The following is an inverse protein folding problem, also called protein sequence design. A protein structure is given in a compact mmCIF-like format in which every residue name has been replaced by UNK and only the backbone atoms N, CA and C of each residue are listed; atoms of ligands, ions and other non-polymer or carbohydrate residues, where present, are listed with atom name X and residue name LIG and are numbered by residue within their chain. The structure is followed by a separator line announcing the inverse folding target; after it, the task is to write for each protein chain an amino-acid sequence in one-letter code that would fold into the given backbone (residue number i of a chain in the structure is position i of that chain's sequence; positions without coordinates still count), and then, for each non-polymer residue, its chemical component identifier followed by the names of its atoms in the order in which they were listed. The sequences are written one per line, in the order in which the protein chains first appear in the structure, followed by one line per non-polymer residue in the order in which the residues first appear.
data_IF_168509668611
#
_entry.id   IF_168509668611
#
_cell.length_a   1.000
_cell.length_b   1.000
_cell.length_c   1.000
_cell.angle_alpha   90.00
_cell.angle_beta   90.00
_cell.angle_gamma   90.00
#
_symmetry.space_group_name_H-M   'P 1'
#
loop_
_entity.id
_entity.type
_entity.pdbx_description
1 polymer ?
#
# COMPACT_ATOMS: atom_id res chain seq x y z
N UNK A 1 -37.91 -23.68 28.09
CA UNK A 1 -37.92 -22.60 27.21
C UNK A 1 -39.36 -22.52 26.86
N UNK A 2 -39.73 -21.92 27.07
CA UNK A 2 -41.14 -21.21 26.73
C UNK A 2 -41.19 -20.26 25.41
N UNK A 3 -41.72 -20.09 24.46
CA UNK A 3 -42.02 -19.35 23.17
C UNK A 3 -43.51 -19.10 23.14
N UNK A 4 -43.73 -17.90 24.09
CA UNK A 4 -45.38 -18.33 24.21
C UNK A 4 -45.31 -17.22 22.78
N UNK A 5 -46.19 -17.35 21.74
CA UNK A 5 -46.53 -17.05 21.27
C UNK A 5 -47.78 -16.64 20.97
N UNK A 6 -48.58 -15.33 20.89
CA UNK A 6 -49.71 -14.37 21.38
C UNK A 6 -50.28 -14.16 20.43
N UNK A 7 -50.16 -14.41 18.87
CA UNK A 7 -51.18 -14.66 17.93
C UNK A 7 -50.31 -15.04 16.92
N UNK A 8 -51.51 -15.92 15.73
CA UNK A 8 -50.86 -16.31 14.64
C UNK A 8 -50.58 -15.48 13.53
N UNK A 9 -51.28 -13.62 13.63
CA UNK A 9 -50.91 -12.63 12.55
C UNK A 9 -50.01 -12.20 13.36
N UNK A 10 -49.81 -11.14 12.89
CA UNK A 10 -49.13 -9.93 12.50
C UNK A 10 -49.28 -8.86 13.54
N UNK A 11 -48.43 -8.56 14.88
CA UNK A 11 -48.88 -7.15 15.87
C UNK A 11 -48.66 -6.40 15.27
N UNK A 12 -49.59 -5.47 15.23
CA UNK A 12 -49.84 -3.95 14.31
C UNK A 12 -49.56 -3.19 15.79
N UNK A 13 -50.31 -3.03 16.74
CA UNK A 13 -50.16 -2.41 18.00
C UNK A 13 -49.76 -2.82 19.39
N UNK A 14 -49.27 -1.90 19.82
CA UNK A 14 -48.70 -2.53 21.45
C UNK A 14 -49.04 -1.31 22.39
N UNK A 15 -49.67 -1.51 23.74
CA UNK A 15 -50.58 -0.78 24.53
C UNK A 15 -50.00 -0.72 25.65
N UNK A 16 -49.18 -0.38 26.54
CA UNK A 16 -48.89 -0.96 28.35
C UNK A 16 -49.92 -0.26 28.89
N UNK A 17 -49.95 -0.75 30.75
CA UNK A 17 -51.24 -0.14 31.15
C UNK A 17 -49.91 0.98 31.94
N UNK A 18 -50.68 1.44 32.79
CA UNK A 18 -49.84 2.72 33.83
C UNK A 18 -49.02 1.86 34.54
N UNK A 19 -49.72 0.86 35.35
CA UNK A 19 -49.27 -0.05 36.19
C UNK A 19 -47.78 -1.06 35.67
N UNK A 20 -47.77 -1.47 34.53
CA UNK A 20 -46.64 -2.31 33.58
C UNK A 20 -47.13 -3.37 33.92
N UNK A 21 -48.24 -4.10 34.63
CA UNK A 21 -47.94 -5.20 34.59
C UNK A 21 -49.16 -6.12 33.35
N UNK A 22 -49.74 -5.28 32.45
CA UNK A 22 -50.70 -5.63 31.63
C UNK A 22 -50.35 -4.89 30.26
N UNK A 23 -50.36 -6.18 29.27
CA UNK A 23 -50.21 -5.53 27.80
C UNK A 23 -51.55 -5.48 26.56
N UNK A 24 -51.48 -4.69 25.83
CA UNK A 24 -52.26 -4.88 24.98
C UNK A 24 -51.99 -5.42 23.97
N UNK A 25 -52.21 -6.19 22.55
CA UNK A 25 -51.65 -6.41 21.40
C UNK A 25 -52.68 -6.44 20.73
N UNK A 26 -52.48 -4.90 20.03
CA UNK A 26 -53.73 -5.16 18.79
C UNK A 26 -52.33 -6.31 17.62
N UNK A 27 -53.49 -7.08 16.86
CA UNK A 27 -52.92 -7.82 15.51
C UNK A 27 -53.67 -7.02 14.46
N UNK A 28 -53.27 -7.29 13.50
CA UNK A 28 -53.89 -6.99 11.94
C UNK A 28 -55.17 -7.29 11.42
N UNK A 29 -55.50 -8.41 12.10
CA UNK A 29 -57.22 -9.09 11.99
C UNK A 29 -58.21 -7.52 12.74
N UNK A 30 -57.34 -7.18 13.42
CA UNK A 30 -58.56 -6.27 14.33
C UNK A 30 -58.72 -7.22 15.75
N UNK A 31 -58.00 -8.28 15.96
CA UNK A 31 -58.38 -9.03 17.46
C UNK A 31 -56.87 -8.20 18.13
N UNK A 32 -57.69 -8.03 19.09
CA UNK A 32 -57.09 -7.12 20.51
C UNK A 32 -56.55 -8.15 21.92
N UNK A 33 -55.33 -8.21 22.20
CA UNK A 33 -55.13 -9.37 22.59
C UNK A 33 -54.68 -9.16 24.32
N UNK A 34 -54.92 -9.07 25.71
CA UNK A 34 -54.57 -8.45 26.90
C UNK A 34 -53.73 -9.52 27.38
N UNK A 35 -52.54 -9.47 27.62
CA UNK A 35 -51.57 -10.39 28.47
C UNK A 35 -50.90 -9.35 29.56
N UNK A 36 -50.88 -10.59 30.54
CA UNK A 36 -50.49 -10.05 31.77
C UNK A 36 -49.29 -10.39 31.82
N UNK A 37 -48.38 -9.93 32.70
CA UNK A 37 -46.58 -10.00 32.55
C UNK A 37 -46.86 -10.75 34.48
N UNK A 38 -45.78 -11.56 34.08
CA UNK A 38 -45.33 -12.58 35.09
C UNK A 38 -44.72 -11.13 36.02
N UNK A 39 -45.21 -11.51 37.47
CA UNK A 39 -44.33 -10.40 39.07
C UNK A 39 -42.72 -10.12 38.63
N UNK A 40 -41.83 -10.51 38.08
CA UNK A 40 -40.68 -10.51 37.55
C UNK A 40 -40.38 -9.83 36.58
N UNK A 41 -41.36 -9.74 35.49
CA UNK A 41 -41.08 -8.45 34.57
C UNK A 41 -41.65 -7.45 34.76
N UNK A 42 -42.39 -6.85 35.75
CA UNK A 42 -42.83 -5.88 35.78
C UNK A 42 -42.40 -4.87 37.01
N UNK A 43 -42.18 -6.34 38.13
CA UNK A 43 -40.82 -5.56 39.63
C UNK A 43 -39.78 -5.30 39.04
N UNK A 44 -39.57 -3.57 38.85
CA UNK A 44 -38.28 -3.67 39.09
C UNK A 44 -37.17 -3.46 40.01
N UNK A 45 -36.25 -4.25 40.35
CA UNK A 45 -35.73 -4.12 41.85
C UNK A 45 -34.41 -2.82 41.70
N UNK A 46 -34.84 -2.69 42.82
CA UNK A 46 -34.10 -1.48 43.14
C UNK A 46 -32.47 -0.98 42.27
N UNK A 47 -31.84 -2.08 41.97
CA UNK A 47 -30.39 -2.34 41.86
C UNK A 47 -30.46 -2.63 40.28
N UNK A 48 -31.33 -3.43 39.40
CA UNK A 48 -31.30 -3.73 37.58
C UNK A 48 -30.61 -3.06 37.14
N UNK A 49 -31.18 -1.77 36.93
CA UNK A 49 -30.92 -0.77 36.24
C UNK A 49 -29.50 -0.68 35.95
N UNK A 50 -28.82 0.22 37.05
CA UNK A 50 -27.97 0.08 37.93
C UNK A 50 -26.79 -0.93 37.34
N UNK A 51 -27.14 -1.95 37.62
CA UNK A 51 -26.35 -3.12 37.21
C UNK A 51 -26.19 -3.58 35.86
N UNK A 52 -27.11 -3.47 35.09
CA UNK A 52 -27.17 -3.29 34.09
C UNK A 52 -26.14 -2.54 32.84
N UNK A 53 -26.64 -1.59 33.17
CA UNK A 53 -25.77 0.06 32.74
C UNK A 53 -24.99 -0.14 33.12
N UNK A 54 -23.95 -0.95 34.01
CA UNK A 54 -22.35 -1.16 34.27
C UNK A 54 -21.88 -2.30 33.66
N UNK A 55 -22.93 -3.36 33.47
CA UNK A 55 -22.16 -4.22 32.83
C UNK A 55 -22.07 -4.13 31.35
N UNK A 56 -22.95 -3.29 30.90
CA UNK A 56 -22.86 -2.42 29.50
C UNK A 56 -22.35 -1.55 29.27
N UNK A 57 -21.31 -0.45 29.60
CA UNK A 57 -20.27 -0.19 30.17
C UNK A 57 -19.14 -0.25 30.05
N UNK A 58 -18.82 -1.59 30.80
CA UNK A 58 -17.59 -2.78 30.73
C UNK A 58 -17.53 -3.12 29.50
N UNK A 59 -18.62 -4.24 28.62
CA UNK A 59 -18.50 -4.27 27.74
C UNK A 59 -18.47 -2.96 26.66
N UNK A 60 -18.80 -2.19 26.51
CA UNK A 60 -18.45 -1.11 25.61
C UNK A 60 -16.73 -0.73 25.41
N UNK A 61 -16.76 -0.60 27.25
CA UNK A 61 -15.12 -0.10 27.25
C UNK A 61 -14.30 -1.22 26.50
N UNK A 62 -14.47 -2.14 26.86
CA UNK A 62 -13.82 -4.03 26.30
C UNK A 62 -13.70 -3.80 24.81
N UNK A 63 -14.66 -3.59 24.02
CA UNK A 63 -14.76 -3.55 22.66
C UNK A 63 -13.82 -1.95 22.71
N UNK A 64 -13.96 -1.08 22.73
CA UNK A 64 -13.49 0.08 22.07
C UNK A 64 -11.74 -0.02 22.68
N UNK A 65 -11.17 -0.64 23.56
CA UNK A 65 -10.24 -1.19 23.57
C UNK A 65 -9.33 -1.50 22.52
N UNK A 66 -10.24 -2.50 22.34
CA UNK A 66 -9.64 -3.54 20.99
C UNK A 66 -10.05 -3.43 20.06
N UNK A 67 -10.81 -2.64 19.80
CA UNK A 67 -11.21 -1.74 17.98
C UNK A 67 -9.72 -0.93 18.30
N UNK A 68 -9.42 -0.13 19.29
CA UNK A 68 -8.22 0.75 19.30
C UNK A 68 -6.94 0.11 18.86
N UNK A 69 -6.73 -1.15 19.54
CA UNK A 69 -5.74 -2.37 19.19
C UNK A 69 -5.80 -2.72 17.72
N UNK A 70 -6.97 -3.16 17.51
CA UNK A 70 -6.57 -3.87 15.83
C UNK A 70 -6.69 -2.72 14.95
N UNK A 71 -6.96 -0.82 15.28
CA UNK A 71 -6.89 0.13 14.03
C UNK A 71 -5.06 0.02 14.11
N UNK A 72 -4.16 0.40 15.62
CA UNK A 72 -3.37 0.41 15.44
C UNK A 72 -2.09 -0.76 15.10
N UNK A 73 -2.83 -1.91 15.02
CA UNK A 73 -2.17 -3.53 14.12
C UNK A 73 -1.99 -2.84 13.17
N UNK A 74 -3.32 -2.70 12.25
CA UNK A 74 -3.42 -2.61 10.85
C UNK A 74 -2.62 -1.63 10.84
N UNK A 75 -2.52 -0.24 11.34
CA UNK A 75 -1.39 1.14 11.03
C UNK A 75 -0.22 0.62 10.86
N UNK A 76 0.44 -0.34 11.97
CA UNK A 76 1.77 -0.59 11.83
C UNK A 76 1.93 -1.44 10.43
N UNK A 77 1.21 -2.35 9.99
CA UNK A 77 0.98 -3.19 9.34
C UNK A 77 1.83 -2.77 7.85
N UNK A 78 0.46 -1.47 7.83
CA UNK A 78 0.49 -0.70 6.39
C UNK A 78 1.58 0.35 6.84
N UNK A 79 2.14 0.30 7.38
CA UNK A 79 3.43 1.44 7.36
C UNK A 79 4.65 0.20 7.28
N UNK A 80 4.46 -0.78 7.80
CA UNK A 80 5.62 -1.69 7.50
C UNK A 80 5.75 -1.99 6.24
N UNK A 81 4.60 -2.75 5.40
CA UNK A 81 4.26 -2.85 4.26
C UNK A 81 4.51 -1.41 3.32
N UNK A 82 4.30 -0.49 3.51
CA UNK A 82 5.00 0.59 2.54
C UNK A 82 6.53 0.94 2.89
N UNK A 83 6.95 1.08 4.01
CA UNK A 83 7.86 1.02 4.31
C UNK A 83 9.22 -0.32 3.40
N UNK A 84 8.57 -1.34 3.52
CA UNK A 84 9.10 -2.81 2.52
C UNK A 84 9.13 -2.03 0.94
N UNK A 85 7.84 -1.82 0.24
CA UNK A 85 7.88 -1.08 -0.97
C UNK A 85 8.92 -0.18 -1.55
N UNK A 86 9.33 0.55 -0.20
CA UNK A 86 9.81 1.67 -0.88
C UNK A 86 11.63 1.17 -0.99
N UNK A 87 11.95 0.47 -0.21
CA UNK A 87 13.09 0.20 0.32
C UNK A 87 13.39 -1.01 -1.20
N UNK A 88 12.31 -1.90 -1.77
CA UNK A 88 12.85 -2.19 -2.83
C UNK A 88 12.46 -1.78 -3.93
N UNK A 89 11.86 -0.22 -4.29
CA UNK A 89 11.86 0.36 -5.15
C UNK A 89 13.05 1.58 -5.27
N UNK A 90 13.92 1.04 -4.29
CA UNK A 90 14.88 2.09 -3.60
C UNK A 90 16.61 1.09 -4.10
N UNK A 91 16.36 -0.04 -3.80
CA UNK A 91 16.99 -1.25 -4.76
C UNK A 91 17.08 -1.30 -5.90
N UNK A 92 15.58 -1.35 -6.67
CA UNK A 92 15.71 -1.47 -7.91
C UNK A 92 16.22 -0.48 -8.55
N UNK A 93 16.38 0.96 -8.07
CA UNK A 93 16.75 1.89 -8.67
C UNK A 93 18.10 2.14 -9.01
N UNK A 94 18.93 1.95 -7.47
CA UNK A 94 20.13 1.36 -7.33
C UNK A 94 20.86 0.15 -8.20
N UNK A 95 20.00 -0.73 -8.47
CA UNK A 95 20.37 -1.72 -9.11
C UNK A 95 20.62 -0.97 -10.38
N UNK A 96 19.86 -0.44 -11.37
CA UNK A 96 19.47 0.33 -12.32
C UNK A 96 20.43 1.48 -12.96
N UNK A 97 20.77 2.16 -11.75
CA UNK A 97 21.88 2.98 -11.83
C UNK A 97 23.35 2.55 -12.08
N UNK A 98 23.35 1.73 -11.17
CA UNK A 98 25.17 0.73 -11.50
C UNK A 98 24.67 0.09 -12.80
N UNK A 99 23.69 -0.08 -13.26
CA UNK A 99 23.86 -0.82 -14.78
C UNK A 99 23.74 0.54 -15.80
N UNK A 100 23.28 0.90 -15.89
CA UNK A 100 23.45 2.73 -16.94
C UNK A 100 25.24 2.90 -17.06
N UNK A 101 25.56 2.79 -15.24
CA UNK A 101 27.70 3.49 -14.89
C UNK A 101 28.12 2.05 -16.07
N UNK A 102 27.86 0.62 -15.51
CA UNK A 102 28.53 0.05 -16.29
C UNK A 102 28.56 -0.26 -18.30
N UNK A 103 27.46 0.15 -18.72
CA UNK A 103 27.25 0.33 -19.60
C UNK A 103 27.84 1.65 -20.29
N UNK A 104 28.15 2.81 -19.65
CA UNK A 104 28.75 4.28 -20.06
C UNK A 104 30.75 3.89 -19.99
N UNK A 105 30.87 2.90 -19.08
CA UNK A 105 32.27 2.77 -18.80
C UNK A 105 32.66 1.88 -19.81
N UNK A 106 31.62 0.92 -20.14
CA UNK A 106 31.50 -0.24 -21.50
C UNK A 106 31.91 1.06 -23.08
N UNK A 107 31.56 1.90 -23.30
CA UNK A 107 31.15 2.37 -24.38
C UNK A 107 32.78 3.43 -24.29
N UNK A 108 32.67 3.99 -23.45
CA UNK A 108 34.48 4.88 -23.28
C UNK A 108 35.59 3.73 -23.33
N UNK A 109 35.27 2.41 -22.93
CA UNK A 109 36.49 1.90 -23.43
C UNK A 109 36.67 1.49 -24.71
N UNK A 110 35.14 1.16 -25.33
CA UNK A 110 35.04 0.95 -26.77
C UNK A 110 35.91 1.73 -27.46
N UNK A 111 35.72 3.22 -27.55
CA UNK A 111 35.84 4.88 -27.95
C UNK A 111 37.65 5.00 -27.64
N UNK A 112 38.04 4.29 -27.05
CA UNK A 112 39.24 4.78 -26.26
C UNK A 112 40.48 3.79 -27.25
N UNK A 113 39.50 2.66 -27.40
CA UNK A 113 40.31 1.22 -28.27
C UNK A 113 40.43 1.93 -29.66
N UNK A 114 39.16 2.02 -29.93
CA UNK A 114 38.61 2.55 -31.59
C UNK A 114 39.69 3.91 -32.16
N UNK A 115 39.91 4.61 -31.11
CA UNK A 115 40.46 6.04 -31.25
C UNK A 115 41.96 5.41 -31.41
N UNK A 116 41.89 4.70 -30.39
CA UNK A 116 43.79 4.61 -30.64
C UNK A 116 44.31 3.57 -31.71
N UNK A 117 43.00 2.35 -31.68
CA UNK A 117 43.41 1.52 -33.10
C UNK A 117 43.88 2.42 -34.92
N UNK A 118 42.59 3.47 -34.56
CA UNK A 118 42.62 4.26 -35.99
C UNK A 118 43.79 5.52 -36.33
N UNK A 119 44.01 5.89 -34.60
CA UNK A 119 45.16 6.69 -35.17
C UNK A 119 46.77 5.89 -35.23
N UNK A 120 46.59 4.88 -34.80
CA UNK A 120 47.74 4.03 -35.14
C UNK A 120 48.04 3.73 -36.74
N UNK A 121 46.52 3.16 -36.64
CA UNK A 121 46.21 2.81 -38.40
C UNK A 121 46.97 4.01 -39.39
N UNK A 122 46.56 5.33 -39.16
CA UNK A 122 46.81 6.55 -39.41
C UNK A 122 48.16 6.75 -40.00
N UNK A 123 49.24 6.75 -38.05
CA UNK A 123 50.35 6.75 -38.24
C UNK A 123 51.39 5.93 -39.24
N UNK A 124 50.61 4.87 -39.22
CA UNK A 124 51.41 3.22 -39.65
C UNK A 124 50.63 3.47 -41.62
N UNK A 125 49.88 4.39 -41.85
CA UNK A 125 49.30 4.77 -43.56
C UNK A 125 50.64 5.94 -43.72
N UNK A 126 51.01 6.84 -42.85
CA UNK A 126 51.30 7.99 -43.19
C UNK A 126 52.84 7.43 -43.27
N UNK A 127 53.87 6.91 -42.40
CA UNK A 127 54.67 6.07 -42.67
C UNK A 127 55.17 5.23 -43.92
N UNK A 128 54.13 4.42 -44.36
CA UNK A 128 53.93 3.98 -45.88
C UNK A 128 53.83 4.57 -46.61
N UNK A 129 53.28 5.92 -46.80
CA UNK A 129 53.80 6.80 -47.76
C UNK A 129 54.98 7.30 -47.50
N UNK A 130 55.53 8.00 -47.23
CA UNK A 130 56.71 8.56 -46.38
C UNK A 130 57.86 7.54 -47.10
N UNK A 131 57.78 6.00 -47.15
CA UNK A 131 58.62 5.25 -47.84
C UNK A 131 58.62 4.67 -48.92
N UNK A 132 57.66 5.61 -49.90
CA UNK A 132 57.83 4.94 -51.42
C UNK A 132 57.60 6.69 -52.22
N UNK A 133 58.67 7.27 -51.80
CA UNK A 133 59.02 8.88 -52.46
C UNK A 133 59.92 8.43 -53.02
N UNK A 134 60.64 8.57 -54.38
CA UNK A 134 61.73 7.66 -54.90
C UNK A 134 62.34 9.54 -54.99
N UNK A 135 64.08 9.51 -54.68
CA UNK A 135 64.91 9.99 -54.75
C UNK A 135 65.56 9.94 -56.16
N UNK A 136 65.39 11.33 -56.80
CA UNK A 136 67.05 11.69 -57.77
C UNK A 136 66.98 12.94 -57.10
N UNK A 137 68.29 13.00 -57.11
CA UNK A 137 69.34 14.34 -56.93
C UNK A 137 70.35 14.18 -57.60
N UNK A 138 70.48 15.15 -58.62
CA UNK A 138 71.38 15.18 -59.24
C UNK A 138 71.96 16.95 -59.72
N UNK A 139 72.66 17.68 -58.79
CA UNK A 139 72.94 19.12 -58.95
C UNK A 139 74.35 18.90 -59.76
N UNK A 140 74.68 20.07 -60.22
CA UNK A 140 75.56 20.32 -61.27
C UNK A 140 75.91 22.37 -60.82
N UNK A 141 76.79 22.81 -60.34
CA UNK A 141 77.57 23.91 -60.08
C UNK A 141 77.14 25.15 -60.79
N UNK A 142 77.23 26.32 -60.05
CA UNK A 142 77.44 27.69 -60.66
C UNK A 142 78.64 27.91 -61.05
N UNK A 143 79.41 28.31 -61.80
CA UNK A 143 78.99 30.14 -62.29
C UNK A 143 79.47 30.49 -63.33
N UNK A 144 80.07 32.09 -63.67
CA UNK A 144 79.51 32.73 -63.50
C UNK A 144 79.78 33.84 -64.43
N UNK A 145 79.02 34.78 -64.66
CA UNK A 145 78.66 36.40 -65.25
C UNK A 145 79.60 36.63 -66.78
N UNK A 146 79.15 37.06 -68.12
CA UNK A 146 79.17 38.41 -68.18
C UNK A 146 77.92 38.85 -69.45
#
# INVERSE_FOLDING_TARGET
MCFSRVSDSGIYSLSMQDYGRRVACGTLDGNLTLVELSDRLHTLQKNEKTLITAILEREMRREKILEGRNRELKLKEKMEKAAALRAEKAAATEEREEEENLVKKAEEDFWSTISTERNNLEKRRAKAKKQNVPTNNEGEKAAPVE
#
